data_IF_702098800029
#
_entry.id   IF_702098800029
#
_cell.length_a   1.000
_cell.length_b   1.000
_cell.length_c   1.000
_cell.angle_alpha   90.00
_cell.angle_beta   90.00
_cell.angle_gamma   90.00
#
_symmetry.space_group_name_H-M   'P 1'
#
loop_
_entity.id
_entity.type
_entity.pdbx_description
1 polymer ?
#
# COMPACT_ATOMS: atom_id res chain seq x y z
N UNK A 1 14.00 17.05 -4.95
CA UNK A 1 15.27 16.79 -3.50
C UNK A 1 15.38 15.85 -2.68
N UNK A 2 16.28 15.19 -2.83
CA UNK A 2 17.01 13.67 -2.33
C UNK A 2 16.67 13.72 -0.62
N UNK A 3 16.21 13.67 0.06
CA UNK A 3 16.00 13.78 1.41
C UNK A 3 17.12 13.04 1.63
N UNK A 4 18.20 13.83 2.62
CA UNK A 4 19.38 12.40 3.25
C UNK A 4 18.87 12.19 4.68
N UNK A 5 19.20 10.96 5.00
CA UNK A 5 18.99 10.56 6.22
C UNK A 5 20.74 10.36 6.70
N UNK A 6 20.57 11.04 7.87
CA UNK A 6 21.71 11.36 8.67
C UNK A 6 22.26 10.18 10.01
N UNK A 7 20.91 9.64 10.08
CA UNK A 7 20.87 9.07 11.25
C UNK A 7 19.60 7.62 11.14
N UNK A 8 19.30 6.69 11.59
CA UNK A 8 18.80 5.59 11.67
C UNK A 8 17.56 6.53 12.63
N UNK A 9 17.67 7.74 13.58
CA UNK A 9 16.69 8.47 13.91
C UNK A 9 15.73 8.96 13.45
N UNK A 10 16.25 9.66 12.37
CA UNK A 10 15.87 10.11 11.16
C UNK A 10 14.94 9.58 9.99
N UNK A 11 15.09 8.63 10.06
CA UNK A 11 14.61 7.50 9.14
C UNK A 11 12.98 6.98 9.96
N UNK A 12 13.29 6.67 11.29
CA UNK A 12 12.39 6.86 12.02
C UNK A 12 10.99 7.44 12.28
N UNK A 13 12.11 8.69 12.89
CA UNK A 13 11.09 9.59 13.11
C UNK A 13 9.91 10.32 11.09
N UNK A 14 10.88 10.02 10.43
CA UNK A 14 9.95 10.02 8.50
C UNK A 14 9.09 9.14 8.68
N UNK A 15 9.25 8.47 9.44
CA UNK A 15 7.84 7.07 8.97
C UNK A 15 7.18 7.48 10.13
N UNK A 16 7.40 8.17 11.46
CA UNK A 16 6.40 8.17 12.35
C UNK A 16 5.25 9.64 11.77
N UNK A 17 6.28 10.58 10.86
CA UNK A 17 5.18 11.87 10.42
C UNK A 17 4.49 11.29 9.22
N UNK A 18 4.80 9.93 8.65
CA UNK A 18 3.81 9.48 7.81
C UNK A 18 4.56 9.42 6.57
N UNK A 19 5.75 9.95 6.02
CA UNK A 19 6.49 9.39 5.07
C UNK A 19 6.21 7.92 4.64
N UNK A 20 6.29 8.00 3.04
CA UNK A 20 6.25 6.78 2.49
C UNK A 20 7.28 6.49 1.49
N UNK A 21 7.60 5.45 1.24
CA UNK A 21 8.86 5.08 0.22
C UNK A 21 8.11 5.70 -1.12
N UNK A 22 7.10 5.60 -1.57
CA UNK A 22 6.56 6.57 -2.62
C UNK A 22 7.14 7.83 -2.67
N UNK A 23 7.19 8.88 -1.58
CA UNK A 23 7.58 10.31 -0.90
C UNK A 23 9.02 9.91 -1.44
N UNK A 24 9.52 9.14 -1.07
CA UNK A 24 10.97 9.31 -1.17
C UNK A 24 11.75 8.67 -2.70
N UNK A 25 10.58 8.21 -3.00
CA UNK A 25 11.29 7.64 -4.40
C UNK A 25 10.90 8.51 -5.56
N UNK A 26 11.06 10.39 -5.79
CA UNK A 26 10.11 11.01 -6.47
C UNK A 26 8.73 10.83 -7.21
N UNK A 27 8.15 9.81 -6.91
CA UNK A 27 6.92 9.23 -7.77
C UNK A 27 6.08 10.09 -7.03
N UNK A 28 5.02 10.45 -7.94
CA UNK A 28 3.99 11.40 -7.85
C UNK A 28 3.06 10.70 -8.07
N UNK A 29 1.64 11.58 -7.23
CA UNK A 29 0.51 10.86 -7.15
C UNK A 29 0.08 10.01 -8.29
N UNK A 30 0.03 10.92 -9.51
CA UNK A 30 0.03 10.25 -11.12
C UNK A 30 0.35 9.35 -11.17
N UNK A 31 1.80 8.66 -11.46
CA UNK A 31 2.30 7.82 -11.25
C UNK A 31 1.94 6.48 -10.52
N UNK A 32 1.44 6.69 -9.32
CA UNK A 32 0.66 5.71 -8.56
C UNK A 32 -0.86 5.54 -8.58
N UNK A 33 -1.93 6.57 -9.57
CA UNK A 33 -2.81 5.93 -9.72
C UNK A 33 -2.87 5.84 -11.07
N UNK A 34 -1.48 5.96 -11.60
CA UNK A 34 -1.61 4.99 -13.23
C UNK A 34 -0.99 3.48 -13.22
N UNK A 35 -0.23 3.38 -11.99
CA UNK A 35 0.16 1.99 -11.85
C UNK A 35 -1.14 1.30 -10.83
N UNK A 36 -1.88 1.58 -10.02
CA UNK A 36 -3.26 1.77 -9.91
C UNK A 36 -3.93 0.96 -10.65
N UNK A 37 -4.56 2.11 -11.62
CA UNK A 37 -5.07 1.29 -12.91
C UNK A 37 -5.01 0.31 -13.80
N UNK A 38 -3.70 -0.08 -13.76
CA UNK A 38 -2.72 -0.92 -14.37
C UNK A 38 -3.36 -2.34 -14.04
N UNK A 39 -2.91 -2.43 -12.42
CA UNK A 39 -3.25 -3.39 -11.68
C UNK A 39 -4.71 -3.99 -11.64
N UNK A 40 -5.56 -2.45 -11.64
CA UNK A 40 -6.73 -2.99 -11.43
C UNK A 40 -7.43 -3.66 -13.02
N UNK A 41 -6.95 -3.30 -14.29
CA UNK A 41 -7.22 -3.71 -15.87
C UNK A 41 -6.52 -5.43 -15.74
N UNK A 42 -5.54 -5.41 -15.10
CA UNK A 42 -4.20 -6.77 -15.31
C UNK A 42 -5.52 -7.64 -14.42
N UNK A 43 -6.32 -7.42 -12.65
CA UNK A 43 -7.28 -8.21 -12.25
C UNK A 43 -8.57 -8.25 -12.78
N UNK A 44 -9.00 -7.54 -13.30
CA UNK A 44 -10.25 -7.56 -14.50
C UNK A 44 -9.85 -8.21 -15.57
N UNK A 45 -9.01 -8.24 -16.43
CA UNK A 45 -8.63 -9.38 -16.43
C UNK A 45 -8.59 -11.07 -16.86
N UNK A 46 -8.14 -11.45 -15.72
CA UNK A 46 -8.05 -12.38 -15.10
C UNK A 46 -6.33 -12.39 -14.53
N UNK A 47 -5.50 -12.03 -15.38
CA UNK A 47 -4.45 -12.01 -14.98
C UNK A 47 -3.92 -11.44 -13.68
N UNK A 48 -4.27 -12.61 -12.92
CA UNK A 48 -4.17 -12.08 -11.31
C UNK A 48 -2.74 -11.95 -10.41
N UNK A 49 -2.21 -12.46 -11.16
CA UNK A 49 -0.43 -13.09 -11.08
C UNK A 49 0.02 -11.50 -11.15
N UNK A 50 -0.17 -11.05 -12.49
CA UNK A 50 0.52 -9.61 -12.87
C UNK A 50 -0.34 -8.30 -11.80
N UNK A 51 -1.55 -8.48 -11.49
CA UNK A 51 -2.28 -7.44 -10.44
C UNK A 51 -1.73 -7.74 -9.21
N UNK A 52 -1.98 -8.58 -9.00
CA UNK A 52 -0.63 -9.08 -7.36
C UNK A 52 0.50 -8.88 -6.83
N UNK A 53 1.41 -8.49 -8.37
CA UNK A 53 3.01 -8.19 -7.87
C UNK A 53 2.52 -6.66 -7.90
N UNK A 54 1.53 -5.61 -8.89
CA UNK A 54 1.24 -4.26 -8.99
C UNK A 54 0.95 -3.74 -7.59
N UNK A 55 -0.01 -4.84 -6.80
CA UNK A 55 -0.39 -4.53 -5.91
C UNK A 55 0.32 -4.65 -4.38
N UNK A 56 1.25 -5.71 -4.61
CA UNK A 56 2.45 -5.45 -3.54
C UNK A 56 3.51 -4.20 -3.98
N UNK A 57 3.35 -4.30 -5.39
CA UNK A 57 4.12 -2.88 -4.82
C UNK A 57 3.49 -1.34 -4.16
N UNK A 58 2.25 -1.22 -5.13
CA UNK A 58 1.86 -0.37 -4.35
C UNK A 58 1.93 -0.45 -2.40
N UNK A 59 0.94 -1.94 -2.46
CA UNK A 59 1.20 -1.45 -0.77
C UNK A 59 3.07 -1.61 0.05
N UNK A 60 4.19 -1.30 -0.32
CA UNK A 60 5.14 -1.05 -0.45
C UNK A 60 5.59 0.63 -0.39
N UNK A 61 4.89 0.73 -1.65
CA UNK A 61 4.73 1.99 -1.73
C UNK A 61 4.00 3.41 -1.09
N UNK A 62 3.12 3.07 -0.61
CA UNK A 62 2.30 3.45 0.26
C UNK A 62 2.10 2.40 0.91
N UNK A 63 1.82 2.10 2.25
CA UNK A 63 1.75 0.89 3.17
C UNK A 63 0.74 1.28 3.80
N UNK A 64 0.01 1.97 4.25
CA UNK A 64 -0.89 2.71 4.92
C UNK A 64 -2.04 2.48 4.15
N UNK A 65 -2.08 2.44 2.59
CA UNK A 65 -3.45 2.93 1.92
C UNK A 65 -4.23 1.86 1.90
N UNK A 66 -5.47 1.65 2.57
CA UNK A 66 -6.94 0.77 2.54
C UNK A 66 -6.81 -0.27 0.79
N UNK A 67 -6.92 0.57 0.28
CA UNK A 67 -7.57 -0.32 -0.87
C UNK A 67 -6.23 -0.74 -2.04
N UNK A 68 -4.96 -0.40 -1.57
CA UNK A 68 -4.12 -1.01 -2.30
C UNK A 68 -3.88 -2.91 -1.43
N UNK A 69 -4.15 -2.45 0.11
CA UNK A 69 -4.09 -3.55 0.47
C UNK A 69 -4.92 -4.48 0.46
N UNK A 70 -6.15 -4.23 0.40
CA UNK A 70 -7.69 -4.66 0.12
C UNK A 70 -7.17 -5.30 -0.79
N UNK A 71 -6.89 -4.68 -2.25
CA UNK A 71 -6.81 -5.40 -3.50
C UNK A 71 -5.96 -6.42 -3.88
N UNK A 72 -4.59 -6.43 -2.52
CA UNK A 72 -3.93 -7.70 -2.72
C UNK A 72 -4.12 -8.72 -2.60
N UNK A 73 -5.63 -8.31 -0.84
CA UNK A 73 -6.15 -9.67 -0.64
C UNK A 73 -6.81 -10.44 -1.48
N UNK A 74 -7.26 -9.81 -2.31
CA UNK A 74 -7.94 -10.07 -3.30
C UNK A 74 -7.56 -10.88 -4.73
N UNK A 75 -6.62 -10.44 -4.77
CA UNK A 75 -5.57 -11.00 -5.98
C UNK A 75 -4.99 -12.34 -5.29
N UNK A 76 -4.90 -12.35 -3.58
CA UNK A 76 -4.72 -13.58 -3.08
C UNK A 76 -5.80 -14.39 -2.93
N UNK A 77 -6.88 -13.79 -2.79
CA UNK A 77 -7.79 -14.77 -2.29
C UNK A 77 -8.46 -15.62 -3.64
N UNK A 78 -8.34 -15.00 -4.99
CA UNK A 78 -8.40 -15.80 -6.16
C UNK A 78 -7.62 -16.36 -6.92
N UNK A 79 -6.03 -16.26 -6.00
CA UNK A 79 -5.07 -17.51 -6.58
C UNK A 79 -4.96 -18.78 -5.54
N UNK A 80 -6.57 -18.75 -4.55
CA UNK A 80 -6.07 -19.54 -3.57
C UNK A 80 -5.08 -19.51 -2.62
N UNK A 81 -4.51 -18.28 -2.29
CA UNK A 81 -3.20 -17.86 -1.37
C UNK A 81 -4.07 -17.57 -0.17
N UNK A 82 -4.73 -18.68 0.52
CA UNK A 82 -5.61 -17.96 1.63
C UNK A 82 -5.12 -17.44 2.73
N UNK A 83 -3.72 -17.81 3.27
CA UNK A 83 -3.19 -17.64 4.76
C UNK A 83 -2.50 -16.37 4.22
N UNK A 84 -1.88 -15.79 3.04
CA UNK A 84 -1.94 -14.45 2.38
C UNK A 84 -2.70 -13.64 2.66
N UNK A 85 -4.55 -14.02 1.76
CA UNK A 85 -5.45 -13.34 1.70
C UNK A 85 -5.62 -12.90 3.30
N UNK A 86 -5.92 -13.66 4.42
CA UNK A 86 -6.18 -13.62 5.44
C UNK A 86 -5.63 -12.29 6.35
N UNK A 87 -3.97 -12.32 6.43
CA UNK A 87 -2.94 -11.17 6.62
C UNK A 87 -3.35 -9.89 5.60
N UNK A 88 -3.60 -9.88 4.83
CA UNK A 88 -4.18 -8.70 3.98
C UNK A 88 -5.59 -8.02 4.63
N UNK A 89 -6.40 -9.21 4.96
CA UNK A 89 -8.03 -8.71 5.78
C UNK A 89 -7.81 -8.11 6.92
N UNK A 90 -6.91 -8.81 7.61
CA UNK A 90 -6.23 -8.72 9.10
C UNK A 90 -6.27 -6.88 9.19
N UNK A 91 -5.01 -6.74 8.26
CA UNK A 91 -4.37 -5.49 7.91
C UNK A 91 -5.70 -4.81 7.78
N UNK A 92 -6.26 -4.72 6.68
CA UNK A 92 -7.19 -3.63 6.64
C UNK A 92 -8.16 -3.63 8.01
N UNK A 93 -8.70 -4.60 8.84
CA UNK A 93 -9.37 -4.51 10.02
C UNK A 93 -8.58 -3.37 10.98
N UNK A 94 -7.22 -3.52 10.98
CA UNK A 94 -6.50 -2.58 11.83
C UNK A 94 -6.27 -1.21 11.00
N UNK A 95 -6.22 -0.62 10.03
CA UNK A 95 -6.90 0.52 9.17
C UNK A 95 -8.02 1.31 9.44
N UNK A 96 -9.07 0.15 9.35
CA UNK A 96 -10.68 0.70 9.56
C UNK A 96 -10.75 1.12 11.51
N UNK A 97 -9.90 0.10 11.96
CA UNK A 97 -9.87 0.36 13.85
C UNK A 97 -9.44 1.58 14.08
N UNK A 98 -8.03 1.79 13.12
CA UNK A 98 -7.08 3.11 13.39
C UNK A 98 -7.97 3.92 12.74
N UNK A 99 -8.35 3.93 12.04
CA UNK A 99 -9.64 5.61 11.16
C UNK A 99 -10.08 5.64 11.85
N UNK A 100 -11.23 4.66 12.98
CA UNK A 100 -12.21 5.07 13.71
C UNK A 100 -12.19 5.76 15.18
N UNK A 101 -10.74 5.22 15.70
CA UNK A 101 -10.42 5.98 16.79
C UNK A 101 -9.73 7.44 16.39
N UNK A 102 -9.59 7.84 15.73
CA UNK A 102 -8.96 8.91 14.57
C UNK A 102 -7.55 8.75 14.62
N UNK A 103 -6.77 7.71 14.90
CA UNK A 103 -5.52 7.78 14.63
C UNK A 103 -4.72 7.94 13.70
N UNK A 104 -5.54 7.42 12.01
CA UNK A 104 -4.94 7.42 10.77
C UNK A 104 -5.45 8.90 10.48
N UNK A 105 -6.27 9.95 10.98
CA UNK A 105 -6.48 11.04 11.05
C UNK A 105 -5.35 12.31 10.13
N UNK A 106 -3.89 12.14 9.96
CA UNK A 106 -3.04 13.22 9.62
C UNK A 106 -2.79 13.17 8.09
N UNK A 107 -3.65 12.48 7.36
CA UNK A 107 -3.19 12.43 6.37
C UNK A 107 -4.45 12.27 4.69
N UNK A 108 -5.55 13.01 5.17
CA UNK A 108 -6.50 13.27 3.85
C UNK A 108 -5.81 13.97 3.32
#
# INVERSE_FOLDING_TARGET
>A
MSRKFSSLQDIYDFYQDGGTLASLSNLTQQDLNDLHSYAYTAYQSGDVITARNLFHLLTYLEHWNYDYTLSLGLCHQRLSNHEDAQLCFARCGNFSYARSQGILLFWD
#
